data_IF_607575993169
#
_entry.id   IF_607575993169
#
_cell.length_a   1.000
_cell.length_b   1.000
_cell.length_c   1.000
_cell.angle_alpha   90.00
_cell.angle_beta   90.00
_cell.angle_gamma   90.00
#
_symmetry.space_group_name_H-M   'P 1'
#
loop_
_entity.id
_entity.type
_entity.pdbx_description
1 polymer ?
#
# COMPACT_ATOMS: atom_id res chain seq x y z
N UNK A 1 3.06 6.86 -34.35
CA UNK A 1 4.27 7.12 -34.42
C UNK A 1 4.38 8.42 -33.72
N UNK A 2 6.16 8.45 -33.67
CA UNK A 2 6.39 9.94 -33.07
C UNK A 2 6.55 11.44 -33.77
N UNK A 3 6.22 12.09 -33.79
CA UNK A 3 6.52 13.66 -34.26
C UNK A 3 7.35 14.31 -33.37
N UNK A 4 8.25 14.94 -34.19
CA UNK A 4 9.04 15.69 -33.81
C UNK A 4 8.46 17.24 -33.71
N UNK A 5 8.79 18.08 -33.14
CA UNK A 5 7.58 19.04 -32.77
C UNK A 5 7.51 19.97 -31.33
N UNK A 6 7.39 21.14 -31.04
CA UNK A 6 7.70 22.19 -30.17
C UNK A 6 6.28 21.97 -29.20
N UNK A 7 5.22 21.12 -29.98
CA UNK A 7 3.92 21.33 -29.50
C UNK A 7 3.06 22.53 -29.81
N UNK A 8 2.03 22.84 -29.27
CA UNK A 8 0.92 23.75 -29.69
C UNK A 8 1.87 25.35 -28.59
N UNK A 9 2.17 24.91 -27.59
CA UNK A 9 3.26 26.21 -27.49
C UNK A 9 4.21 25.68 -26.53
N UNK A 10 5.52 26.84 -26.87
CA UNK A 10 6.95 26.51 -25.98
C UNK A 10 7.62 27.46 -26.30
N UNK A 11 8.53 27.66 -25.35
CA UNK A 11 9.40 28.77 -24.48
C UNK A 11 10.10 29.49 -26.05
N UNK A 12 10.54 28.58 -26.71
CA UNK A 12 11.47 28.36 -27.81
C UNK A 12 10.83 27.69 -28.71
N UNK A 13 10.42 28.33 -30.32
CA UNK A 13 9.57 27.34 -31.38
C UNK A 13 10.82 26.23 -31.51
N UNK A 14 12.33 26.32 -31.20
CA UNK A 14 12.97 25.59 -31.46
C UNK A 14 13.37 24.45 -30.25
N UNK A 15 12.53 24.56 -29.54
CA UNK A 15 12.19 23.75 -27.76
C UNK A 15 11.96 22.08 -28.45
N UNK A 16 12.09 21.75 -29.69
CA UNK A 16 11.48 20.58 -30.51
C UNK A 16 11.89 19.16 -29.70
N UNK A 17 10.67 17.96 -29.15
CA UNK A 17 11.14 16.96 -28.27
C UNK A 17 10.35 15.95 -29.63
N UNK A 18 10.03 14.80 -28.87
CA UNK A 18 9.98 13.69 -29.50
C UNK A 18 8.23 13.38 -29.46
N UNK A 19 7.10 13.69 -29.84
CA UNK A 19 5.93 13.61 -29.49
C UNK A 19 4.95 12.39 -29.86
N UNK A 20 4.39 11.43 -29.01
CA UNK A 20 3.31 10.73 -29.51
C UNK A 20 2.60 11.33 -29.96
N UNK A 21 1.51 10.48 -31.08
CA UNK A 21 0.85 10.94 -31.81
C UNK A 21 -0.94 10.62 -31.77
N UNK A 22 -0.81 9.41 -31.49
CA UNK A 22 -1.99 8.60 -31.47
C UNK A 22 -2.36 7.71 -29.80
N UNK A 23 -3.27 7.74 -29.48
CA UNK A 23 -3.90 7.67 -28.89
C UNK A 23 -4.20 6.29 -28.13
N UNK A 24 -4.33 5.90 -26.80
CA UNK A 24 -4.68 4.22 -27.21
C UNK A 24 -3.56 2.97 -27.49
N UNK A 25 -2.35 3.68 -27.62
CA UNK A 25 -0.78 3.10 -28.62
C UNK A 25 0.13 3.06 -27.89
N UNK A 26 1.05 1.63 -27.77
CA UNK A 26 2.22 1.33 -26.62
C UNK A 26 3.06 2.10 -27.60
N UNK A 27 3.96 2.89 -27.55
CA UNK A 27 5.33 3.14 -28.29
C UNK A 27 6.39 2.91 -27.62
N UNK A 28 7.29 2.46 -28.22
CA UNK A 28 8.74 1.91 -28.22
C UNK A 28 9.60 3.24 -29.37
N UNK A 29 10.74 3.90 -28.64
CA UNK A 29 11.59 4.36 -29.49
C UNK A 29 13.30 3.94 -28.64
N UNK A 30 14.39 3.53 -29.31
CA UNK A 30 15.18 3.47 -28.22
C UNK A 30 16.68 4.49 -29.33
N UNK A 31 17.52 4.59 -28.62
CA UNK A 31 18.80 5.25 -29.36
C UNK A 31 20.14 4.56 -28.88
N UNK A 32 21.01 4.18 -29.64
CA UNK A 32 22.32 3.71 -28.89
C UNK A 32 23.23 5.19 -28.50
N UNK A 33 23.32 4.65 -27.60
CA UNK A 33 24.77 5.48 -26.74
C UNK A 33 25.99 4.52 -26.29
N UNK A 34 26.93 5.22 -26.83
CA UNK A 34 28.54 4.75 -26.11
C UNK A 34 28.54 3.72 -25.22
N UNK A 35 28.63 2.82 -25.27
CA UNK A 35 28.83 1.76 -24.30
C UNK A 35 29.54 2.56 -22.84
N UNK A 36 29.03 2.25 -21.39
CA UNK A 36 29.57 2.44 -20.71
C UNK A 36 29.60 2.14 -19.30
N UNK A 37 30.17 1.99 -18.00
CA UNK A 37 29.88 1.29 -16.67
C UNK A 37 30.08 3.13 -15.58
N UNK A 38 29.18 2.45 -15.04
CA UNK A 38 29.48 3.51 -13.36
C UNK A 38 29.84 2.89 -12.45
N UNK A 39 30.71 2.07 -12.56
CA UNK A 39 31.54 1.00 -11.47
C UNK A 39 32.12 2.42 -10.94
N UNK A 40 32.39 2.81 -9.87
CA UNK A 40 33.09 3.77 -9.17
C UNK A 40 32.90 5.49 -9.03
N UNK A 41 31.96 5.53 -10.34
CA UNK A 41 31.25 6.70 -10.64
C UNK A 41 29.75 7.32 -10.48
N UNK A 42 29.96 8.63 -10.48
CA UNK A 42 28.70 9.17 -10.40
C UNK A 42 27.51 8.49 -11.64
N UNK A 43 26.24 8.08 -12.19
CA UNK A 43 25.64 8.44 -12.77
C UNK A 43 24.86 9.25 -12.64
N UNK A 44 24.36 9.54 -13.67
CA UNK A 44 22.94 11.14 -13.93
C UNK A 44 22.70 11.01 -15.16
N UNK A 45 21.14 10.60 -14.51
CA UNK A 45 19.96 10.29 -15.72
C UNK A 45 19.19 11.77 -16.32
N UNK A 46 19.02 12.43 -16.84
CA UNK A 46 18.24 13.50 -16.50
C UNK A 46 17.50 13.56 -17.76
N UNK A 47 16.03 14.01 -18.04
CA UNK A 47 15.77 14.65 -19.03
C UNK A 47 14.64 15.54 -18.79
N UNK A 48 14.04 16.01 -19.92
CA UNK A 48 12.36 16.83 -19.82
C UNK A 48 11.31 16.01 -20.59
N UNK A 49 10.24 16.47 -19.46
CA UNK A 49 9.07 15.79 -20.50
C UNK A 49 8.23 16.66 -19.89
N UNK A 50 6.83 16.80 -21.24
CA UNK A 50 5.58 17.78 -20.96
C UNK A 50 4.44 16.51 -21.75
N UNK A 51 3.57 16.82 -20.67
CA UNK A 51 2.70 16.24 -20.73
C UNK A 51 1.40 17.49 -21.23
N UNK A 52 1.55 17.65 -22.20
CA UNK A 52 1.05 19.27 -23.16
C UNK A 52 -0.66 18.48 -22.99
N UNK A 53 -1.11 17.36 -23.35
CA UNK A 53 -2.62 16.64 -23.29
C UNK A 53 -3.02 16.70 -22.08
N UNK A 54 -3.98 16.65 -21.73
CA UNK A 54 -4.77 16.27 -20.78
C UNK A 54 -4.66 14.32 -20.95
N UNK A 55 -3.87 13.92 -20.37
CA UNK A 55 -3.26 12.57 -19.65
C UNK A 55 -4.10 12.06 -19.15
N UNK A 56 -5.08 11.00 -19.48
CA UNK A 56 -5.51 9.89 -18.57
C UNK A 56 -4.82 9.02 -17.75
N UNK A 57 -4.60 8.48 -18.77
CA UNK A 57 -3.78 7.38 -18.62
C UNK A 57 -2.00 7.14 -19.81
N UNK A 58 -0.91 6.76 -19.33
CA UNK A 58 0.33 6.90 -19.73
C UNK A 58 1.20 7.35 -19.27
N UNK A 59 2.23 6.55 -19.62
CA UNK A 59 4.27 6.82 -19.16
C UNK A 59 4.63 7.69 -19.46
N UNK A 60 5.58 8.40 -18.90
CA UNK A 60 6.35 9.27 -19.52
C UNK A 60 8.14 8.67 -19.13
N UNK A 61 8.28 7.47 -18.79
CA UNK A 61 9.52 7.08 -18.04
C UNK A 61 10.60 6.60 -19.29
N UNK A 62 11.80 6.54 -18.80
CA UNK A 62 12.56 6.42 -19.99
C UNK A 62 13.39 4.70 -19.15
N UNK A 63 14.11 4.07 -19.59
CA UNK A 63 15.08 2.58 -19.38
C UNK A 63 16.27 2.91 -19.94
N UNK A 64 16.90 3.03 -19.29
CA UNK A 64 18.62 2.30 -19.27
C UNK A 64 18.64 1.21 -19.75
N UNK A 65 19.01 0.25 -21.07
CA UNK A 65 19.52 -0.92 -21.37
C UNK A 65 20.66 -1.35 -21.29
N UNK A 66 21.21 -2.99 -21.10
CA UNK A 66 22.44 -2.67 -21.42
C UNK A 66 22.72 -3.06 -22.65
N UNK A 67 24.46 -3.15 -22.84
CA UNK A 67 24.83 -3.02 -24.00
C UNK A 67 24.53 -4.37 -25.21
N UNK A 68 23.83 -5.56 -24.60
CA UNK A 68 23.30 -6.24 -25.26
C UNK A 68 22.45 -6.56 -26.03
N UNK A 69 21.48 -5.28 -25.55
CA UNK A 69 20.20 -5.08 -26.25
C UNK A 69 19.98 -5.07 -28.04
N UNK A 70 19.11 -6.10 -27.85
CA UNK A 70 18.88 -5.90 -29.65
C UNK A 70 17.26 -4.85 -29.69
N UNK A 71 17.89 -3.57 -30.36
CA UNK A 71 16.53 -2.99 -30.86
C UNK A 71 15.82 -2.84 -31.67
N UNK A 72 15.76 -4.07 -32.44
CA UNK A 72 14.77 -4.79 -33.48
C UNK A 72 13.87 -4.84 -32.58
N UNK A 73 14.26 -6.02 -31.46
CA UNK A 73 13.34 -6.53 -30.72
C UNK A 73 12.42 -6.27 -29.79
N UNK A 74 13.13 -4.80 -29.31
CA UNK A 74 13.05 -4.00 -28.38
C UNK A 74 11.06 -3.69 -27.96
N UNK A 75 11.33 -4.39 -26.86
CA UNK A 75 9.48 -4.59 -26.29
C UNK A 75 9.30 -3.78 -24.65
N UNK A 76 8.34 -4.01 -24.06
CA UNK A 76 8.13 -3.89 -22.70
C UNK A 76 8.65 -4.60 -21.53
N UNK A 77 9.15 -6.09 -22.27
CA UNK A 77 9.71 -7.20 -21.67
C UNK A 77 10.72 -6.76 -21.54
N UNK A 78 11.91 -6.01 -22.41
CA UNK A 78 13.20 -6.03 -22.64
C UNK A 78 14.09 -6.09 -21.44
N UNK A 79 14.79 -6.54 -21.01
CA UNK A 79 15.33 -6.31 -19.67
C UNK A 79 16.30 -4.65 -19.71
N UNK A 80 16.43 -4.16 -18.55
CA UNK A 80 16.76 -3.02 -18.75
C UNK A 80 17.56 -3.00 -17.45
N UNK A 81 18.35 -1.86 -16.94
CA UNK A 81 19.34 -1.67 -15.90
C UNK A 81 18.93 -0.62 -14.88
N UNK A 82 17.83 0.62 -15.19
CA UNK A 82 17.41 1.23 -14.71
C UNK A 82 15.81 1.81 -14.99
N UNK A 83 14.65 1.85 -14.74
CA UNK A 83 13.93 2.23 -14.91
C UNK A 83 13.54 3.70 -14.15
N UNK A 84 13.32 4.74 -15.12
CA UNK A 84 12.92 6.36 -14.34
C UNK A 84 12.29 6.70 -14.90
N UNK A 85 10.87 7.70 -14.29
CA UNK A 85 9.70 8.96 -14.45
C UNK A 85 8.73 8.40 -14.32
N UNK A 86 8.11 9.69 -14.86
CA UNK A 86 6.68 9.96 -14.29
C UNK A 86 5.23 9.06 -15.03
N UNK A 87 4.66 8.16 -14.24
CA UNK A 87 3.35 7.48 -14.60
C UNK A 87 2.19 7.84 -14.00
N UNK A 88 1.27 8.14 -14.93
CA UNK A 88 0.02 8.91 -14.17
C UNK A 88 -0.99 7.91 -14.87
N UNK A 89 -2.12 7.48 -14.39
CA UNK A 89 -3.40 6.97 -14.78
C UNK A 89 -4.15 6.84 -13.74
N UNK A 90 -5.11 7.93 -14.60
CA UNK A 90 -6.36 7.96 -13.70
C UNK A 90 -6.08 9.09 -12.09
N UNK A 91 -6.80 8.84 -11.68
CA UNK A 91 -6.86 9.72 -9.97
C UNK A 91 -5.68 9.24 -9.25
N UNK A 92 -5.71 7.62 -9.29
CA UNK A 92 -4.95 6.74 -8.11
C UNK A 92 -3.84 6.96 -8.59
N UNK A 93 -2.80 7.00 -10.19
CA UNK A 93 -1.59 6.67 -10.21
C UNK A 93 -1.06 7.92 -10.68
N UNK A 94 0.01 8.52 -10.10
CA UNK A 94 0.72 9.64 -10.50
C UNK A 94 2.02 9.76 -9.64
N UNK A 95 2.86 8.63 -9.95
CA UNK A 95 3.72 7.68 -9.50
C UNK A 95 5.45 8.20 -11.12
N UNK A 96 6.43 8.65 -9.95
CA UNK A 96 7.25 8.65 -10.36
C UNK A 96 8.39 7.48 -10.32
N UNK A 97 8.44 6.10 -11.03
CA UNK A 97 9.42 5.46 -11.40
C UNK A 97 10.46 5.49 -10.96
N UNK A 98 10.98 4.70 -10.60
CA UNK A 98 12.87 4.83 -10.25
C UNK A 98 12.54 3.32 -9.53
N UNK A 99 13.31 2.17 -10.69
CA UNK A 99 13.12 1.21 -10.59
C UNK A 99 14.57 0.10 -11.10
N UNK A 100 15.40 0.06 -10.14
CA UNK A 100 16.88 -0.50 -10.51
C UNK A 100 16.60 -2.19 -10.32
N UNK A 101 17.31 -2.41 -11.69
CA UNK A 101 17.50 -4.36 -12.01
C UNK A 101 18.71 -4.77 -11.47
N UNK A 102 18.42 -5.80 -10.50
CA UNK A 102 19.67 -6.82 -9.92
C UNK A 102 19.10 -7.95 -10.04
N UNK A 103 20.12 -8.78 -10.72
CA UNK A 103 19.81 -10.23 -11.04
C UNK A 103 18.98 -10.77 -11.71
N UNK A 104 18.38 -10.30 -12.98
CA UNK A 104 17.41 -10.75 -13.58
C UNK A 104 15.61 -9.87 -13.05
N UNK A 105 16.04 -9.56 -11.81
CA UNK A 105 14.54 -8.71 -10.81
C UNK A 105 15.06 -7.26 -10.97
N UNK A 106 13.47 -6.99 -11.00
CA UNK A 106 13.36 -5.50 -10.74
C UNK A 106 12.81 -4.74 -9.63
N UNK A 107 13.32 -4.15 -9.28
CA UNK A 107 12.96 -3.64 -7.72
C UNK A 107 12.77 -2.20 -7.71
N UNK A 108 11.58 -1.70 -7.83
CA UNK A 108 10.53 -0.28 -7.88
C UNK A 108 11.62 0.30 -6.04
N UNK A 109 11.58 1.41 -6.18
CA UNK A 109 11.85 2.14 -4.70
C UNK A 109 10.96 1.81 -3.81
N UNK A 110 10.74 1.94 -2.52
CA UNK A 110 10.03 1.56 -1.70
C UNK A 110 9.30 3.41 -1.61
N UNK A 111 9.85 4.39 -1.59
CA UNK A 111 9.13 5.66 -1.24
C UNK A 111 8.15 5.99 -2.29
N UNK A 112 7.13 5.99 -1.73
CA UNK A 112 5.91 7.15 -2.90
C UNK A 112 6.06 7.63 -3.41
N UNK A 113 6.90 7.81 -4.57
CA UNK A 113 7.14 9.06 -5.19
C UNK A 113 6.04 9.70 -6.16
N UNK A 114 5.41 10.90 -6.22
CA UNK A 114 4.80 11.51 -6.59
C UNK A 114 5.15 12.03 -8.22
N UNK A 115 4.75 12.41 -9.05
CA UNK A 115 5.16 13.14 -10.41
C UNK A 115 4.14 14.18 -10.55
N UNK A 116 4.88 15.37 -11.21
CA UNK A 116 3.87 16.71 -11.40
C UNK A 116 3.04 16.16 -12.44
N UNK A 117 1.85 16.90 -12.44
CA UNK A 117 0.31 16.48 -13.40
C UNK A 117 0.15 17.79 -13.76
N UNK A 118 0.64 19.08 -13.91
CA UNK A 118 0.35 20.05 -14.58
C UNK A 118 0.89 19.71 -16.38
N UNK A 119 0.65 20.82 -17.51
CA UNK A 119 1.03 20.72 -18.75
C UNK A 119 2.41 21.52 -19.12
N UNK A 120 2.64 21.60 -18.15
CA UNK A 120 4.21 22.37 -18.62
C UNK A 120 5.53 21.40 -18.63
N UNK A 121 6.41 22.02 -19.04
CA UNK A 121 7.64 21.42 -18.86
C UNK A 121 8.24 21.02 -17.86
N UNK A 122 8.14 20.15 -17.50
CA UNK A 122 9.21 19.62 -16.24
C UNK A 122 10.58 18.96 -16.15
N UNK A 123 11.82 18.63 -15.90
CA UNK A 123 13.02 18.33 -15.76
C UNK A 123 13.38 17.12 -14.93
N UNK A 124 13.18 16.01 -15.08
CA UNK A 124 13.75 14.55 -14.21
C UNK A 124 15.34 14.03 -13.90
N UNK A 125 15.62 14.59 -12.68
CA UNK A 125 17.01 14.04 -12.62
C UNK A 125 17.32 12.42 -11.54
N UNK A 126 17.93 12.00 -12.18
CA UNK A 126 18.42 10.69 -10.76
C UNK A 126 19.80 10.87 -10.91
N UNK A 127 20.11 10.71 -9.82
CA UNK A 127 21.85 10.75 -9.74
C UNK A 127 22.01 9.98 -8.71
N UNK A 128 23.24 8.98 -9.33
CA UNK A 128 23.15 7.28 -8.57
C UNK A 128 24.86 7.85 -8.33
N UNK A 129 25.18 7.59 -6.99
CA UNK A 129 27.01 7.82 -6.41
C UNK A 129 27.49 6.20 -6.14
N UNK A 130 28.74 6.36 -5.96
CA UNK A 130 29.05 5.24 -5.67
C UNK A 130 29.28 4.59 -4.66
N UNK A 131 29.18 5.59 -3.65
CA UNK A 131 28.65 5.25 -2.27
C UNK A 131 27.60 4.32 -1.91
N UNK A 132 26.88 4.45 -3.15
CA UNK A 132 25.55 3.84 -3.17
C UNK A 132 24.16 4.82 -2.68
N UNK A 133 24.63 6.11 -2.27
CA UNK A 133 23.78 6.96 -2.44
C UNK A 133 22.94 7.58 -3.90
N UNK A 134 21.65 8.31 -3.38
CA UNK A 134 21.05 8.86 -4.71
C UNK A 134 20.15 10.03 -4.01
N UNK A 135 20.61 10.99 -4.94
CA UNK A 135 19.08 12.02 -5.25
C UNK A 135 18.64 12.28 -6.26
N UNK A 136 17.43 12.57 -5.99
CA UNK A 136 16.43 13.06 -7.10
C UNK A 136 15.79 14.06 -6.89
N UNK A 137 16.04 14.97 -8.02
CA UNK A 137 15.61 16.22 -8.37
C UNK A 137 14.06 16.21 -9.36
N UNK A 138 13.39 17.44 -9.19
CA UNK A 138 12.53 17.77 -10.10
C UNK A 138 12.66 19.19 -10.58
N UNK A 139 12.78 19.74 -11.26
CA UNK A 139 13.20 21.15 -11.71
C UNK A 139 14.62 21.71 -11.08
N UNK A 140 15.26 20.91 -11.23
CA UNK A 140 16.79 21.35 -10.19
C UNK A 140 16.59 21.44 -9.06
N UNK A 141 15.76 20.92 -8.47
CA UNK A 141 15.38 20.95 -6.88
C UNK A 141 15.77 19.56 -6.47
N UNK A 142 16.12 19.36 -5.00
CA UNK A 142 16.43 17.79 -4.73
C UNK A 142 14.60 18.01 -4.10
N UNK A 143 14.28 16.63 -4.53
CA UNK A 143 12.75 16.07 -3.95
C UNK A 143 12.72 15.01 -2.98
N UNK A 144 13.75 14.26 -3.30
CA UNK A 144 14.47 13.25 -2.34
C UNK A 144 15.78 12.46 -2.38
N UNK A 145 16.21 11.96 -1.44
CA UNK A 145 17.73 11.55 -1.40
C UNK A 145 17.72 10.31 -0.54
N UNK A 146 18.93 9.25 -0.74
CA UNK A 146 18.78 8.77 0.38
C UNK A 146 19.95 7.37 -0.31
N UNK A 147 19.96 6.08 0.05
CA UNK A 147 20.57 4.88 -0.18
C UNK A 147 20.41 4.05 -0.16
N UNK A 148 20.23 3.41 -1.60
CA UNK A 148 20.04 1.85 -1.86
C UNK A 148 19.66 0.60 -1.20
N UNK A 149 20.53 0.99 -0.28
CA UNK A 149 20.09 0.06 0.90
C UNK A 149 19.38 -0.26 1.62
N UNK A 150 18.63 0.91 1.57
CA UNK A 150 17.23 1.47 2.85
C UNK A 150 16.02 1.08 1.76
N UNK A 151 16.59 2.41 0.58
CA UNK A 151 14.79 2.21 0.09
C UNK A 151 14.46 1.90 -1.01
N UNK A 152 15.26 0.46 -1.09
CA UNK A 152 15.15 -0.54 -2.17
C UNK A 152 15.55 -2.05 -1.74
N UNK A 153 14.46 -3.12 -1.98
CA UNK A 153 14.43 -4.52 -1.13
C UNK A 153 15.01 -5.07 -2.09
N UNK A 154 16.83 -4.90 -2.60
CA UNK A 154 17.63 -5.81 -3.44
C UNK A 154 18.40 -6.49 -2.31
N UNK A 155 18.57 -6.18 -1.40
CA UNK A 155 19.68 -7.12 -0.60
C UNK A 155 18.43 -8.52 0.51
N UNK A 156 19.01 -9.44 1.05
CA UNK A 156 18.09 -10.15 1.91
C UNK A 156 17.74 -9.74 3.18
N UNK A 157 16.69 -9.67 3.74
CA UNK A 157 16.26 -8.96 5.44
C UNK A 157 17.37 -8.94 5.92
N UNK A 158 17.83 -7.77 7.12
CA UNK A 158 19.12 -7.91 8.02
C UNK A 158 18.81 -8.16 8.75
N UNK A 159 17.42 -9.18 9.22
CA UNK A 159 16.90 -9.84 10.24
C UNK A 159 15.90 -11.19 10.16
N UNK A 160 16.38 -12.37 9.89
CA UNK A 160 15.01 -13.40 9.82
C UNK A 160 14.31 -13.28 11.35
N UNK A 161 13.17 -14.06 11.35
CA UNK A 161 12.85 -14.50 12.28
C UNK A 161 13.93 -15.78 12.53
N UNK A 162 13.39 -15.92 13.84
CA UNK A 162 14.24 -17.77 14.48
C UNK A 162 13.46 -18.85 13.86
N UNK A 163 13.75 -19.64 13.06
CA UNK A 163 12.91 -20.72 12.72
C UNK A 163 12.91 -22.03 13.71
N UNK A 164 13.78 -21.72 14.70
CA UNK A 164 13.93 -22.91 16.15
C UNK A 164 13.00 -22.32 17.25
N UNK A 165 12.85 -20.66 17.01
CA UNK A 165 12.18 -20.16 18.01
C UNK A 165 10.66 -20.91 18.23
N UNK A 166 10.57 -21.27 19.39
CA UNK A 166 9.30 -21.88 20.12
C UNK A 166 8.64 -21.08 21.17
N UNK A 167 7.42 -20.84 20.69
CA UNK A 167 6.29 -19.85 21.82
C UNK A 167 6.43 -20.40 23.27
N UNK A 168 6.88 -20.13 24.34
CA UNK A 168 7.25 -20.57 25.56
C UNK A 168 5.64 -21.27 26.02
N UNK A 169 5.79 -22.47 27.13
CA UNK A 169 4.68 -23.05 26.94
C UNK A 169 3.48 -22.07 28.29
N UNK A 170 4.51 -21.02 28.96
CA UNK A 170 3.95 -20.24 29.82
C UNK A 170 3.56 -19.13 29.08
N UNK A 171 3.48 -18.89 27.91
CA UNK A 171 2.75 -17.92 27.19
C UNK A 171 1.86 -17.22 27.02
N UNK A 172 0.99 -16.64 27.70
CA UNK A 172 -0.38 -16.19 27.86
C UNK A 172 -0.89 -15.35 26.82
N UNK A 173 -1.67 -15.90 26.01
CA UNK A 173 -2.03 -15.42 24.84
C UNK A 173 -3.28 -14.42 25.30
N UNK A 174 -4.13 -14.50 26.50
CA UNK A 174 -5.53 -14.00 26.63
C UNK A 174 -5.29 -12.51 27.31
N UNK A 175 -6.19 -11.97 25.83
CA UNK A 175 -6.47 -10.77 25.91
C UNK A 175 -7.23 -9.79 27.62
N UNK A 176 -7.53 -10.51 28.07
CA UNK A 176 -8.54 -10.30 29.30
C UNK A 176 -8.16 -11.86 30.37
N UNK A 177 -7.74 -11.08 31.32
CA UNK A 177 -7.61 -11.78 32.90
C UNK A 177 -9.16 -11.86 33.53
N UNK A 178 -9.01 -13.05 34.11
CA UNK A 178 -10.16 -12.87 35.04
C UNK A 178 -9.47 -12.01 36.20
N UNK A 179 -10.18 -11.40 36.50
CA UNK A 179 -10.29 -10.21 38.36
C UNK A 179 -10.15 -10.87 39.52
N UNK A 180 -8.95 -11.40 39.84
CA UNK A 180 -8.55 -11.90 40.86
C UNK A 180 -9.41 -11.27 42.24
N UNK A 181 -10.34 -10.23 42.11
CA UNK A 181 -10.49 -9.56 43.07
C UNK A 181 -12.38 -9.42 42.51
N UNK A 182 -12.50 -10.24 42.04
CA UNK A 182 -13.87 -10.30 41.29
C UNK A 182 -14.27 -11.39 42.18
N UNK A 183 -15.00 -10.95 43.95
CA UNK A 183 -16.10 -11.26 44.32
C UNK A 183 -17.38 -11.66 43.81
N UNK A 184 -18.08 -12.85 44.29
CA UNK A 184 -19.24 -13.52 44.00
C UNK A 184 -19.92 -12.52 44.90
N UNK A 185 -21.20 -12.04 44.18
CA UNK A 185 -22.15 -11.07 44.90
C UNK A 185 -23.04 -12.13 46.00
N UNK A 186 -23.15 -11.51 47.39
CA UNK A 186 -24.00 -12.49 48.13
C UNK A 186 -25.44 -12.32 47.73
N UNK A 187 -25.79 -13.50 47.58
CA UNK A 187 -27.72 -13.91 47.33
C UNK A 187 -27.41 -14.14 45.81
N UNK A 188 -26.56 -13.93 44.95
CA UNK A 188 -26.52 -13.73 43.38
C UNK A 188 -27.39 -15.28 42.87
N UNK A 189 -26.83 -16.42 43.49
CA UNK A 189 -27.67 -17.85 43.37
C UNK A 189 -28.74 -18.20 44.02
N UNK A 190 -29.04 -17.75 45.25
CA UNK A 190 -30.43 -17.44 45.56
C UNK A 190 -31.67 -16.75 44.54
N UNK A 191 -31.16 -16.04 43.61
CA UNK A 191 -32.20 -15.50 42.77
C UNK A 191 -32.75 -16.31 41.87
N UNK A 192 -34.06 -16.35 41.86
CA UNK A 192 -34.26 -17.30 41.35
C UNK A 192 -34.47 -17.44 40.15
N UNK A 193 -34.79 -18.32 38.94
CA UNK A 193 -34.55 -18.28 37.48
C UNK A 193 -36.36 -18.13 36.90
N UNK A 194 -36.96 -17.80 38.26
CA UNK A 194 -38.42 -17.97 37.21
C UNK A 194 -39.03 -16.84 39.15
N UNK A 195 -39.83 -16.13 38.96
CA UNK A 195 -41.22 -15.36 39.92
C UNK A 195 -42.16 -15.72 39.45
N UNK A 196 -43.54 -15.61 40.40
CA UNK A 196 -44.10 -15.88 39.87
C UNK A 196 -44.90 -14.09 39.33
N UNK A 197 -45.99 -14.41 38.78
CA UNK A 197 -46.41 -13.34 37.69
C UNK A 197 -47.08 -11.74 38.74
N UNK A 198 -46.22 -11.04 38.80
CA UNK A 198 -47.29 -9.85 39.75
C UNK A 198 -48.49 -9.86 38.53
N UNK A 199 -48.92 -9.87 37.52
CA UNK A 199 -49.67 -9.39 36.88
C UNK A 199 -50.86 -10.48 36.35
N UNK A 200 -50.62 -11.50 37.37
CA UNK A 200 -51.27 -12.80 37.31
C UNK A 200 -52.13 -13.20 37.85
N UNK A 201 -53.78 -13.00 38.20
CA UNK A 201 -54.63 -12.74 38.98
C UNK A 201 -55.26 -14.05 38.93
N UNK A 202 -56.00 -14.24 40.52
CA UNK A 202 -56.90 -15.51 40.55
C UNK A 202 -58.57 -15.58 39.49
N UNK A 203 -58.89 -15.88 38.61
CA UNK A 203 -59.86 -16.05 37.62
C UNK A 203 -61.07 -16.07 38.87
N UNK A 204 -61.73 -14.89 38.79
CA UNK A 204 -63.18 -15.26 39.36
C UNK A 204 -63.92 -16.58 39.34
N UNK A 205 -63.71 -17.10 38.19
CA UNK A 205 -64.14 -19.01 38.24
C UNK A 205 -63.53 -20.08 38.67
N UNK A 206 -62.53 -19.55 39.54
CA UNK A 206 -61.49 -20.41 40.30
C UNK A 206 -62.22 -20.80 41.77
N UNK A 207 -62.58 -21.99 41.90
CA UNK A 207 -63.06 -22.73 43.29
C UNK A 207 -61.58 -23.73 44.11
N UNK A 208 -61.67 -23.05 45.27
CA UNK A 208 -60.06 -23.29 46.17
C UNK A 208 -60.44 -24.70 46.21
N UNK A 209 -61.72 -25.20 46.74
CA UNK A 209 -61.86 -26.39 47.36
C UNK A 209 -62.28 -27.93 45.81
N UNK A 210 -62.20 -26.93 44.97
CA UNK A 210 -62.62 -28.42 43.78
C UNK A 210 -60.73 -27.77 42.61
N UNK A 211 -60.64 -26.55 42.59
CA UNK A 211 -59.15 -26.91 41.80
C UNK A 211 -57.94 -26.78 42.81
N UNK A 212 -57.89 -26.59 44.21
CA UNK A 212 -56.63 -26.31 44.86
C UNK A 212 -56.12 -24.67 44.61
N UNK A 213 -55.56 -24.97 45.72
CA UNK A 213 -54.60 -23.58 46.03
C UNK A 213 -54.49 -22.95 44.56
N UNK A 214 -54.90 -22.06 44.41
CA UNK A 214 -54.52 -20.74 43.78
C UNK A 214 -53.14 -20.42 43.09
N UNK A 215 -51.85 -20.79 42.63
CA UNK A 215 -50.56 -20.07 41.97
C UNK A 215 -50.78 -19.49 40.96
N UNK A 216 -49.67 -18.07 41.02
CA UNK A 216 -49.73 -17.39 39.64
C UNK A 216 -49.02 -18.57 38.95
N UNK A 217 -48.92 -17.96 37.52
CA UNK A 217 -47.91 -18.80 36.88
C UNK A 217 -46.94 -17.84 37.11
N UNK A 218 -45.39 -18.96 36.68
CA UNK A 218 -44.14 -18.49 36.77
C UNK A 218 -43.69 -17.62 35.88
N UNK A 219 -43.35 -16.42 35.82
CA UNK A 219 -42.30 -15.97 34.86
C UNK A 219 -40.92 -15.72 34.94
N UNK A 220 -40.32 -15.20 33.58
CA UNK A 220 -38.66 -15.49 33.70
C UNK A 220 -38.23 -14.43 34.89
N UNK A 221 -37.34 -14.37 35.89
CA UNK A 221 -37.05 -13.39 36.58
C UNK A 221 -35.94 -12.03 35.79
N UNK A 222 -36.37 -11.05 35.83
CA UNK A 222 -35.26 -10.36 34.94
C UNK A 222 -34.24 -9.84 36.06
N UNK A 223 -33.83 -10.37 37.26
CA UNK A 223 -33.03 -10.31 38.11
C UNK A 223 -31.65 -11.26 37.90
N UNK A 224 -32.45 -12.68 37.44
CA UNK A 224 -31.79 -13.72 37.14
C UNK A 224 -30.37 -13.59 36.12
N UNK A 225 -29.53 -13.26 36.57
CA UNK A 225 -28.25 -12.93 35.47
C UNK A 225 -27.64 -14.31 34.94
N UNK A 226 -27.63 -15.46 35.55
CA UNK A 226 -27.39 -16.39 34.82
C UNK A 226 -26.15 -17.42 36.20
N UNK A 227 -25.60 -18.15 35.38
CA UNK A 227 -24.33 -19.00 36.37
C UNK A 227 -23.82 -17.87 36.19
N UNK A 228 -23.07 -17.42 37.57
CA UNK A 228 -21.88 -16.52 37.57
C UNK A 228 -20.50 -16.53 37.64
N UNK A 229 -20.11 -15.82 36.53
CA UNK A 229 -18.54 -16.33 36.26
C UNK A 229 -17.77 -15.43 36.83
N UNK A 230 -16.44 -15.44 36.89
CA UNK A 230 -15.88 -14.38 37.50
C UNK A 230 -14.75 -13.66 35.82
N UNK A 231 -14.84 -12.09 35.39
CA UNK A 231 -14.84 -11.84 34.70
C UNK A 231 -13.10 -11.47 34.50
#
# INVERSE_FOLDING_TARGET
>A
MFKHTAGKYSGDPDDKGIQTTIDARHFAISAKIPEFSNKGRTLVVQYSIKFEQEIECGGGYIKLMSGYVNQKKYSGDTPYSLMFGPDICGTQTKKLHLILSYQGQNYPIKKDLQCETDRLTHVYTFILRPDASYSLLVDNRERESGSMYTDWDILPPRKIKDVGAKKPKDWDDREYIEDPDAVKPEGYDSIPREIPDPKDKKPDTWDDDDDGIWKPRRIPNPAYKGQWKQN
#
